data_IF_729420520115
#
_entry.id   IF_729420520115
#
_cell.length_a   1.000
_cell.length_b   1.000
_cell.length_c   1.000
_cell.angle_alpha   90.00
_cell.angle_beta   90.00
_cell.angle_gamma   90.00
#
_symmetry.space_group_name_H-M   'P 1'
#
loop_
_entity.id
_entity.type
_entity.pdbx_description
1 polymer ?
#
# COMPACT_ATOMS: atom_id res chain seq x y z
N UNK A 1 -24.57 -4.76 -2.79
CA UNK A 1 -23.74 -4.30 -2.50
C UNK A 1 -22.75 -4.02 -1.76
N UNK A 2 -21.35 -4.43 -0.96
CA UNK A 2 -20.86 -4.07 -0.31
C UNK A 2 -20.04 -2.60 0.04
N UNK A 3 -19.87 -2.32 0.69
CA UNK A 3 -19.42 -0.57 0.32
C UNK A 3 -17.79 -0.86 -0.12
N UNK A 4 -17.00 -1.78 -0.27
CA UNK A 4 -16.08 -1.96 -1.18
C UNK A 4 -16.60 -1.90 -2.41
N UNK A 5 -17.64 -2.60 -3.19
CA UNK A 5 -18.14 -2.92 -4.11
C UNK A 5 -18.35 -1.50 -4.50
N UNK A 6 -18.87 -0.79 -3.74
CA UNK A 6 -19.41 0.89 -4.25
C UNK A 6 -18.39 1.59 -4.44
N UNK A 7 -17.26 1.24 -3.48
CA UNK A 7 -16.19 2.22 -3.81
C UNK A 7 -15.16 1.96 -5.18
N UNK A 8 -15.72 0.95 -5.47
CA UNK A 8 -15.03 0.23 -6.88
C UNK A 8 -15.74 0.42 -8.04
N UNK A 9 -16.84 0.77 -8.01
CA UNK A 9 -17.85 1.20 -8.82
C UNK A 9 -18.36 2.50 -8.70
N UNK A 10 -17.23 3.75 -7.95
CA UNK A 10 -17.50 4.81 -8.09
C UNK A 10 -18.38 5.74 -7.51
N UNK A 11 -19.35 4.88 -6.38
CA UNK A 11 -20.28 4.68 -6.04
C UNK A 11 -20.04 5.94 -4.46
N UNK A 12 -21.28 6.40 -3.62
CA UNK A 12 -21.15 6.72 -2.69
C UNK A 12 -21.21 5.41 -1.69
N UNK A 13 -19.87 5.78 -0.64
CA UNK A 13 -19.30 4.34 0.22
C UNK A 13 -19.65 4.95 1.79
N UNK A 14 -18.96 4.16 2.40
CA UNK A 14 -19.24 4.63 3.66
C UNK A 14 -17.36 4.39 3.99
N UNK A 15 -16.63 5.02 3.95
CA UNK A 15 -15.19 4.95 4.37
C UNK A 15 -14.97 4.70 5.73
N UNK A 16 -15.62 4.38 6.78
CA UNK A 16 -16.17 3.92 7.99
C UNK A 16 -16.19 2.59 8.33
N UNK A 17 -16.63 1.97 7.53
CA UNK A 17 -17.04 0.85 7.20
C UNK A 17 -16.28 -0.34 7.54
N UNK A 18 -16.06 -1.18 8.57
CA UNK A 18 -15.02 -1.80 9.46
C UNK A 18 -14.58 -3.05 8.35
N UNK A 19 -14.95 -3.69 7.32
CA UNK A 19 -14.74 -4.55 5.81
C UNK A 19 -13.11 -3.25 5.69
N UNK A 20 -13.45 -2.16 5.02
CA UNK A 20 -12.50 -1.11 4.43
C UNK A 20 -11.36 -0.68 5.72
N UNK A 21 -11.95 -0.29 6.93
CA UNK A 21 -10.80 0.14 7.79
C UNK A 21 -9.50 -1.36 8.26
N UNK A 22 -10.43 -2.30 8.34
CA UNK A 22 -9.16 -3.55 8.09
C UNK A 22 -8.14 -3.62 7.15
N UNK A 23 -8.98 -3.68 6.21
CA UNK A 23 -8.12 -4.19 4.71
C UNK A 23 -7.09 -2.77 4.79
N UNK A 24 -7.58 -1.43 5.27
CA UNK A 24 -6.48 -0.08 5.45
C UNK A 24 -5.82 -0.66 6.55
N UNK A 25 -5.72 -1.18 7.34
CA UNK A 25 -4.68 -1.72 8.50
C UNK A 25 -3.83 -1.97 8.22
N UNK A 26 -4.38 -3.72 7.63
CA UNK A 26 -3.37 -4.45 7.24
C UNK A 26 -1.98 -3.86 5.94
N UNK A 27 -3.00 -3.05 4.86
CA UNK A 27 -2.50 -1.80 4.16
C UNK A 27 -0.99 -1.15 5.05
N UNK A 28 -1.49 -1.10 5.99
CA UNK A 28 -1.14 0.51 6.73
C UNK A 28 0.30 -0.26 7.29
N UNK A 29 -0.15 -1.67 8.16
CA UNK A 29 1.41 -2.36 8.83
C UNK A 29 2.23 -2.86 7.54
N UNK A 30 2.18 -3.10 6.30
CA UNK A 30 3.10 -2.92 4.85
C UNK A 30 3.74 -2.07 4.96
N UNK A 31 3.19 -0.74 4.81
CA UNK A 31 3.58 0.86 5.00
C UNK A 31 4.57 0.84 6.16
N UNK A 32 4.41 0.59 7.03
CA UNK A 32 5.15 0.55 8.25
C UNK A 32 6.51 0.00 8.25
N UNK A 33 6.29 -1.38 8.14
CA UNK A 33 7.88 -2.45 7.54
C UNK A 33 8.79 -1.45 7.06
N UNK A 34 7.60 -0.69 5.63
CA UNK A 34 8.25 -0.16 4.63
C UNK A 34 9.48 1.12 4.98
N UNK A 35 8.84 1.76 5.81
CA UNK A 35 9.16 3.07 6.37
C UNK A 35 10.36 2.61 7.55
N UNK A 36 10.52 1.55 8.15
CA UNK A 36 11.18 1.33 8.93
C UNK A 36 12.60 0.67 8.03
N UNK A 37 12.76 0.44 6.81
CA UNK A 37 13.70 0.00 6.21
C UNK A 37 14.89 1.00 6.22
N UNK A 38 16.22 0.63 6.67
CA UNK A 38 17.32 1.54 6.13
C UNK A 38 17.45 1.76 4.22
N UNK A 39 18.20 2.59 3.65
CA UNK A 39 18.48 2.94 2.54
C UNK A 39 19.42 1.77 2.26
N UNK A 40 19.98 1.05 2.81
CA UNK A 40 20.99 -0.58 2.04
C UNK A 40 19.57 -0.90 1.64
N UNK A 41 18.72 -1.60 2.03
CA UNK A 41 17.79 -2.84 2.40
C UNK A 41 17.04 -2.70 0.96
N UNK A 42 17.66 -2.34 0.03
CA UNK A 42 16.79 -2.17 -1.71
C UNK A 42 16.34 -3.54 -2.11
N UNK A 43 16.54 -4.64 -1.69
CA UNK A 43 15.71 -5.34 -2.32
C UNK A 43 14.64 -5.74 -1.71
N UNK A 44 15.31 -5.69 0.03
CA UNK A 44 13.53 -5.96 0.92
C UNK A 44 12.74 -4.59 0.21
N UNK A 45 13.24 -3.60 0.23
CA UNK A 45 12.41 -2.81 -0.19
C UNK A 45 11.43 -2.77 -1.08
N UNK A 46 11.92 -3.24 -2.45
CA UNK A 46 11.68 -4.01 -3.78
C UNK A 46 10.18 -5.23 -3.04
N UNK A 47 10.62 -6.04 -2.54
CA UNK A 47 9.60 -6.87 -1.80
C UNK A 47 8.34 -6.46 -1.42
N UNK A 48 8.93 -5.78 -0.79
CA UNK A 48 7.59 -4.76 0.21
C UNK A 48 6.63 -4.31 -0.53
N UNK A 49 7.26 -3.12 -1.42
CA UNK A 49 6.57 -2.80 -2.67
C UNK A 49 5.85 -3.74 -3.86
N UNK A 50 6.41 -4.70 -4.12
CA UNK A 50 6.17 -5.59 -5.05
C UNK A 50 4.40 -6.25 -4.35
N UNK A 51 4.14 -6.59 -3.19
CA UNK A 51 3.48 -7.08 -2.15
C UNK A 51 2.33 -5.87 -2.17
N UNK A 52 2.62 -4.26 -1.79
CA UNK A 52 1.87 -3.19 -1.50
C UNK A 52 0.95 -2.93 -2.92
N UNK A 53 1.48 -2.73 -3.75
CA UNK A 53 0.99 -2.38 -5.40
C UNK A 53 0.68 -3.39 -6.49
N UNK A 54 1.02 -4.77 -6.23
CA UNK A 54 0.59 -5.95 -7.10
C UNK A 54 1.61 -5.63 -8.20
N UNK A 55 2.19 -4.82 -8.79
CA UNK A 55 3.14 -4.90 -9.32
C UNK A 55 4.25 -3.62 -9.90
N UNK A 56 4.85 -3.74 -10.27
CA UNK A 56 6.53 -2.46 -10.24
C UNK A 56 7.03 -2.49 -11.23
N UNK A 57 7.86 -1.35 -11.28
CA UNK A 57 8.66 -1.72 -13.19
C UNK A 57 9.83 -2.14 -12.44
N UNK A 58 11.04 -2.66 -13.11
CA UNK A 58 12.50 -3.76 -13.24
C UNK A 58 13.01 -2.41 -12.82
N UNK A 59 13.00 -1.02 -13.56
CA UNK A 59 14.48 -0.55 -14.11
C UNK A 59 14.48 1.43 -13.13
N UNK A 60 13.27 1.14 -12.44
CA UNK A 60 14.01 2.65 -11.37
C UNK A 60 12.33 2.78 -10.44
N UNK A 61 12.95 2.51 -8.67
CA UNK A 61 12.16 2.76 -7.91
C UNK A 61 12.87 4.41 -7.66
N UNK A 62 11.85 5.29 -7.74
CA UNK A 62 11.94 6.58 -7.49
C UNK A 62 11.91 7.08 -5.61
N UNK A 63 13.26 6.07 -5.09
CA UNK A 63 13.33 6.82 -4.02
C UNK A 63 13.60 8.34 -3.54
N UNK A 64 12.49 8.77 -3.80
CA UNK A 64 12.73 10.23 -2.86
C UNK A 64 13.07 10.35 -2.05
N UNK A 65 14.53 10.48 -2.30
CA UNK A 65 15.82 10.98 -0.59
C UNK A 65 14.91 12.47 -0.26
N UNK A 66 13.72 12.45 0.36
CA UNK A 66 13.55 13.80 1.33
C UNK A 66 14.94 13.64 2.45
N UNK A 67 15.96 15.09 2.06
CA UNK A 67 16.42 15.59 2.47
C UNK A 67 16.39 16.11 3.79
#
# INVERSE_FOLDING_TARGET
MTEKEKMLAGEIYSAVDPQLIEELTEVKEIIHDYNLLRPSEKLKAREILKKLLGHIADDEILLSYAR
#
